data_IF_613073578915
#
_entry.id   IF_613073578915
#
_cell.length_a   1.000
_cell.length_b   1.000
_cell.length_c   1.000
_cell.angle_alpha   90.00
_cell.angle_beta   90.00
_cell.angle_gamma   90.00
#
_symmetry.space_group_name_H-M   'P 1'
#
loop_
_entity.id
_entity.type
_entity.pdbx_description
1 polymer ?
#
# COMPACT_ATOMS: atom_id res chain seq x y z
N UNK A 1 0.96 2.75 10.64
CA UNK A 1 1.50 2.36 9.63
C UNK A 1 1.96 0.89 8.88
N UNK A 2 1.49 0.29 7.86
CA UNK A 2 1.54 -0.82 7.82
C UNK A 2 2.84 -1.42 7.28
N UNK A 3 3.37 -2.42 7.63
CA UNK A 3 4.60 -3.04 7.83
C UNK A 3 5.28 -3.37 6.18
N UNK A 4 3.90 -4.05 5.47
CA UNK A 4 3.74 -4.47 3.66
C UNK A 4 2.75 -4.37 3.85
N UNK A 5 2.24 -4.91 2.62
CA UNK A 5 1.60 -4.94 1.94
C UNK A 5 0.01 -6.19 1.71
N UNK A 6 1.41 -7.01 2.39
CA UNK A 6 0.34 -8.13 3.09
C UNK A 6 -0.84 -7.94 4.56
N UNK A 7 -0.36 -6.92 4.91
CA UNK A 7 -1.30 -5.72 5.81
C UNK A 7 -2.17 -5.12 5.67
N UNK A 8 -1.83 -4.82 4.67
CA UNK A 8 -2.77 -3.47 4.30
C UNK A 8 -3.71 -4.29 3.63
N UNK A 9 -3.66 -5.30 2.64
CA UNK A 9 -4.84 -6.29 1.97
C UNK A 9 -5.45 -7.00 2.94
N UNK A 10 -4.92 -7.80 4.32
CA UNK A 10 -5.54 -8.23 5.70
C UNK A 10 -6.35 -7.53 6.03
N UNK A 11 -6.54 -6.14 5.87
CA UNK A 11 -6.94 -4.82 6.58
C UNK A 11 -8.09 -4.66 5.74
N UNK A 12 -7.90 -5.15 4.32
CA UNK A 12 -9.28 -5.04 3.33
C UNK A 12 -9.00 -3.34 2.86
N UNK A 13 -7.81 -2.29 2.99
CA UNK A 13 -7.39 -1.25 2.74
C UNK A 13 -6.89 -1.32 1.54
N UNK A 14 -6.34 -2.09 0.55
CA UNK A 14 -5.95 -2.09 -0.58
C UNK A 14 -6.53 -2.19 -1.67
N UNK A 15 -6.35 -1.45 -2.56
CA UNK A 15 -4.57 -0.36 -2.51
C UNK A 15 -4.99 0.94 -1.77
N UNK A 16 -3.82 1.69 -1.39
CA UNK A 16 -3.46 2.58 -0.67
C UNK A 16 -3.34 3.83 -1.22
N UNK A 17 -3.79 5.10 -1.43
CA UNK A 17 -3.62 6.43 -2.37
C UNK A 17 -2.42 6.95 -1.67
N UNK A 18 -1.77 7.71 -2.09
CA UNK A 18 -1.48 9.36 -1.85
C UNK A 18 -2.51 9.86 -0.94
N UNK A 19 -1.81 10.10 -0.11
CA UNK A 19 -2.99 11.02 1.19
C UNK A 19 -3.75 9.78 2.02
N UNK A 20 -3.88 8.34 1.97
CA UNK A 20 -4.68 7.63 2.79
C UNK A 20 -4.09 7.51 4.08
N UNK A 21 -4.70 7.13 5.20
CA UNK A 21 -3.79 6.58 6.51
C UNK A 21 -3.26 5.53 6.15
N UNK A 22 -2.37 5.08 6.20
CA UNK A 22 -1.10 4.52 6.18
C UNK A 22 -0.21 3.95 4.89
N UNK A 23 -0.61 5.06 3.99
CA UNK A 23 0.26 5.15 3.06
C UNK A 23 1.30 5.31 3.26
N UNK A 24 2.47 4.78 2.76
CA UNK A 24 3.87 4.90 2.93
C UNK A 24 4.42 4.75 1.14
N UNK A 25 5.42 5.52 1.21
CA UNK A 25 6.58 5.79 -0.17
C UNK A 25 7.34 3.94 -0.15
N UNK A 26 7.75 3.94 1.24
CA UNK A 26 8.25 2.29 1.31
C UNK A 26 7.19 1.60 0.87
N UNK A 27 5.89 1.35 0.70
CA UNK A 27 4.57 0.23 -0.34
C UNK A 27 4.41 0.69 -1.16
N UNK A 28 5.03 1.96 -1.89
CA UNK A 28 4.91 2.62 -3.34
C UNK A 28 6.07 2.21 -3.77
N UNK A 29 6.50 0.89 -4.43
CA UNK A 29 7.54 1.02 -4.84
C UNK A 29 8.43 1.24 -5.81
N UNK A 30 7.25 1.86 -7.26
CA UNK A 30 7.34 2.61 -8.55
C UNK A 30 6.75 4.08 -7.95
N UNK A 31 6.19 4.61 -7.12
CA UNK A 31 5.80 5.71 -6.94
C UNK A 31 5.52 6.65 -7.58
N UNK A 32 4.10 6.03 -8.04
CA UNK A 32 3.22 6.24 -8.86
C UNK A 32 2.11 6.69 -8.37
N UNK A 33 1.69 6.14 -6.59
CA UNK A 33 1.05 7.54 -5.97
C UNK A 33 0.39 5.97 -5.18
N UNK A 34 0.07 4.79 -6.05
CA UNK A 34 -0.82 4.17 -5.78
C UNK A 34 0.05 3.02 -4.88
N UNK A 35 -0.03 2.24 -3.11
CA UNK A 35 0.93 1.43 -2.71
C UNK A 35 0.22 0.24 -3.06
N UNK A 36 0.06 -0.91 -2.96
CA UNK A 36 -0.12 -2.37 -3.02
C UNK A 36 -1.23 -2.74 -3.90
N UNK A 37 -1.29 -1.93 -5.27
CA UNK A 37 -1.80 -2.38 -6.10
C UNK A 37 -2.26 -3.41 -6.76
N UNK A 38 -1.12 -4.42 -7.00
CA UNK A 38 -1.45 -5.40 -7.77
C UNK A 38 -1.60 -6.89 -6.63
N UNK A 39 -1.29 -6.73 -5.30
CA UNK A 39 -1.36 -7.81 -4.25
C UNK A 39 -0.06 -8.69 -4.54
N UNK A 40 0.82 -8.92 -5.43
CA UNK A 40 1.95 -9.90 -5.59
C UNK A 40 3.26 -8.83 -5.72
N UNK A 41 4.31 -8.72 -4.56
CA UNK A 41 4.86 -9.90 -4.15
C UNK A 41 5.25 -9.11 -2.68
#
# INVERSE_FOLDING_TARGET
MYKDCAEVRAAGKAPLYRGDPGYSTALDHNGDGVACENGSS
#
